data_IF_995604393904
#
_entry.id   IF_995604393904
#
_cell.length_a   1.000
_cell.length_b   1.000
_cell.length_c   1.000
_cell.angle_alpha   90.00
_cell.angle_beta   90.00
_cell.angle_gamma   90.00
#
_symmetry.space_group_name_H-M   'P 1'
#
loop_
_entity.id
_entity.type
_entity.pdbx_description
1 polymer ?
#
# COMPACT_ATOMS: atom_id res chain seq x y z
N UNK A 1 -24.22 23.70 -29.76
CA UNK A 1 -22.55 23.17 -29.94
C UNK A 1 -21.41 23.04 -28.30
N UNK A 2 -21.93 22.24 -27.74
CA UNK A 2 -21.40 22.23 -26.25
C UNK A 2 -20.05 21.96 -26.21
N UNK A 3 -19.30 23.29 -26.42
CA UNK A 3 -17.73 23.01 -26.09
C UNK A 3 -17.01 22.23 -24.37
N UNK A 4 -17.13 20.92 -24.33
CA UNK A 4 -16.61 20.40 -23.40
C UNK A 4 -15.30 20.76 -23.23
N UNK A 5 -14.69 21.83 -22.29
CA UNK A 5 -13.19 22.23 -22.19
C UNK A 5 -12.60 21.54 -21.38
N UNK A 6 -11.55 20.51 -21.72
CA UNK A 6 -10.94 19.93 -21.00
C UNK A 6 -10.57 19.90 -19.45
N UNK A 7 -10.18 20.99 -19.36
CA UNK A 7 -9.96 21.41 -17.92
C UNK A 7 -11.03 21.23 -16.92
N UNK A 8 -12.50 21.10 -17.70
CA UNK A 8 -13.51 21.06 -16.56
C UNK A 8 -13.89 19.41 -16.66
N UNK A 9 -13.44 18.92 -16.95
CA UNK A 9 -13.68 17.56 -16.93
C UNK A 9 -12.62 16.62 -16.05
N UNK A 10 -11.00 17.33 -16.10
CA UNK A 10 -10.06 16.83 -14.95
C UNK A 10 -10.49 17.27 -13.35
N UNK A 11 -10.77 18.69 -13.60
CA UNK A 11 -11.38 19.34 -12.45
C UNK A 11 -12.37 18.52 -11.56
N UNK A 12 -13.50 18.20 -12.46
CA UNK A 12 -14.43 17.21 -11.66
C UNK A 12 -14.25 15.50 -11.37
N UNK A 13 -13.06 15.11 -11.64
CA UNK A 13 -12.65 13.78 -11.41
C UNK A 13 -11.56 14.07 -10.43
N UNK A 14 -10.84 14.75 -10.36
CA UNK A 14 -9.83 15.19 -8.89
C UNK A 14 -10.66 15.46 -7.54
N UNK A 15 -11.46 15.94 -7.88
CA UNK A 15 -13.05 16.64 -6.95
C UNK A 15 -13.40 15.59 -6.33
N UNK A 16 -13.84 14.38 -6.92
CA UNK A 16 -14.46 13.60 -7.27
C UNK A 16 -13.62 12.12 -5.94
N UNK A 17 -12.19 12.10 -6.60
CA UNK A 17 -11.19 11.03 -6.06
C UNK A 17 -10.89 12.18 -4.20
N UNK A 18 -10.84 13.31 -4.61
CA UNK A 18 -10.58 14.17 -3.09
C UNK A 18 -11.53 13.72 -2.19
N UNK A 19 -12.71 13.91 -2.74
CA UNK A 19 -13.95 13.53 -1.62
C UNK A 19 -14.32 12.10 -1.01
N UNK A 20 -13.88 11.08 -2.11
CA UNK A 20 -13.81 9.97 -1.77
C UNK A 20 -12.80 9.43 -0.61
N UNK A 21 -11.71 9.95 -1.40
CA UNK A 21 -10.16 9.45 -0.19
C UNK A 21 -10.13 9.99 0.78
N UNK A 22 -10.15 11.44 0.83
CA UNK A 22 -10.45 12.39 2.37
C UNK A 22 -11.62 11.40 3.27
N UNK A 23 -12.24 10.75 3.01
CA UNK A 23 -13.33 10.05 3.99
C UNK A 23 -12.50 8.93 4.51
N UNK A 24 -11.54 8.01 4.13
CA UNK A 24 -11.46 7.02 4.38
C UNK A 24 -9.93 6.59 5.06
N UNK A 25 -8.90 7.52 3.95
CA UNK A 25 -7.74 7.53 3.95
C UNK A 25 -6.66 9.04 4.95
N UNK A 26 -6.64 9.04 6.11
CA UNK A 26 -5.92 9.85 6.78
C UNK A 26 -4.83 10.66 6.52
N UNK A 27 -3.75 9.61 5.88
CA UNK A 27 -2.65 9.82 5.27
C UNK A 27 -2.40 11.21 4.18
N UNK A 28 -4.00 10.66 3.22
CA UNK A 28 -4.05 11.88 1.95
C UNK A 28 -4.35 13.37 2.74
N UNK A 29 -5.33 13.02 3.72
CA UNK A 29 -5.51 14.50 4.54
C UNK A 29 -4.86 15.10 5.51
N UNK A 30 -3.16 14.52 5.88
CA UNK A 30 -2.67 15.19 6.48
C UNK A 30 -1.40 15.90 5.25
N UNK A 31 -1.45 15.38 4.08
CA UNK A 31 -0.68 15.77 3.16
C UNK A 31 -0.67 17.68 2.99
N UNK A 32 0.14 18.42 2.42
CA UNK A 32 -0.39 19.45 2.03
C UNK A 32 -0.75 19.47 0.53
N UNK A 33 -1.25 20.60 0.42
CA UNK A 33 -1.91 21.08 -1.18
C UNK A 33 -1.09 20.09 -2.40
N UNK A 34 0.15 20.78 -2.36
CA UNK A 34 1.17 20.16 -3.39
C UNK A 34 0.90 18.81 -3.14
N UNK A 35 1.11 17.89 -2.04
CA UNK A 35 1.32 16.69 -1.83
C UNK A 35 -0.38 16.16 -1.91
N UNK A 36 -1.72 16.67 -1.62
CA UNK A 36 -2.67 16.28 -2.05
C UNK A 36 -2.65 16.39 -4.05
N UNK A 37 -2.63 17.21 -4.55
CA UNK A 37 -2.44 17.00 -5.65
C UNK A 37 -1.67 16.13 -6.55
N UNK A 38 -0.47 16.03 -6.23
CA UNK A 38 0.11 14.78 -6.48
C UNK A 38 -0.54 13.55 -6.73
N UNK A 39 -0.74 13.17 -5.01
CA UNK A 39 -1.75 11.87 -4.79
C UNK A 39 -2.58 12.24 -5.51
N UNK A 40 -3.41 13.02 -5.89
CA UNK A 40 -4.88 12.53 -6.44
C UNK A 40 -4.39 12.22 -8.33
N UNK A 41 -3.23 12.85 -8.93
CA UNK A 41 -2.91 12.86 -10.01
C UNK A 41 -2.52 11.46 -10.14
N UNK A 42 -1.83 10.58 -8.91
CA UNK A 42 -1.09 9.38 -9.37
C UNK A 42 -2.18 8.41 -9.25
N UNK A 43 -3.49 8.78 -8.49
CA UNK A 43 -4.19 7.57 -8.63
C UNK A 43 -5.68 7.90 -9.32
N UNK A 44 -5.68 8.90 -9.98
CA UNK A 44 -6.35 8.77 -11.29
C UNK A 44 -5.64 8.12 -12.27
N UNK A 45 -4.25 8.36 -12.27
CA UNK A 45 -3.32 7.70 -13.28
C UNK A 45 -3.66 6.48 -13.24
N UNK A 46 -3.47 5.51 -11.63
CA UNK A 46 -3.12 4.47 -11.43
C UNK A 46 -4.01 3.61 -11.68
N UNK A 47 -5.22 4.36 -11.48
CA UNK A 47 -6.72 3.90 -12.16
C UNK A 47 -7.22 3.32 -12.95
N UNK A 48 -6.75 4.60 -14.13
CA UNK A 48 -6.44 4.32 -15.65
C UNK A 48 -5.62 3.24 -16.38
N UNK A 49 -4.91 2.83 -15.56
CA UNK A 49 -4.00 1.77 -16.15
C UNK A 49 -4.30 0.20 -15.54
N UNK A 50 -5.49 0.18 -14.70
CA UNK A 50 -5.68 -1.02 -14.13
C UNK A 50 -7.22 -1.56 -14.45
N UNK A 51 -7.06 -3.18 -15.02
CA UNK A 51 -8.34 -3.73 -14.83
C UNK A 51 -8.42 -4.20 -13.49
N UNK A 52 -9.94 -3.69 -13.02
CA UNK A 52 -10.73 -3.79 -11.66
C UNK A 52 -11.86 -5.17 -12.12
N UNK A 53 -11.98 -5.96 -11.33
CA UNK A 53 -12.69 -7.05 -11.67
C UNK A 53 -13.07 -7.35 -10.55
N UNK A 54 -14.61 -7.66 -10.47
CA UNK A 54 -15.26 -7.74 -9.09
C UNK A 54 -15.99 -9.49 -8.81
N UNK A 55 -15.54 -9.83 -7.91
CA UNK A 55 -15.89 -11.23 -7.68
C UNK A 55 -16.96 -11.35 -7.33
N UNK A 56 -18.40 -11.99 -7.27
CA UNK A 56 -19.40 -12.63 -6.54
C UNK A 56 -20.21 -10.94 -5.63
N UNK A 57 -19.48 -9.97 -6.16
CA UNK A 57 -20.37 -8.38 -5.75
C UNK A 57 -20.25 -7.73 -7.14
N UNK A 58 -21.37 -6.73 -6.64
CA UNK A 58 -21.41 -5.34 -8.12
C UNK A 58 -20.39 -4.29 -7.93
N UNK A 59 -20.37 -3.52 -8.84
CA UNK A 59 -19.13 -2.64 -9.03
C UNK A 59 -19.79 -1.45 -8.62
N UNK A 60 -18.66 -1.00 -7.45
CA UNK A 60 -19.19 0.08 -6.51
C UNK A 60 -17.86 1.37 -7.23
N UNK A 61 -18.08 2.61 -7.68
CA UNK A 61 -17.52 3.62 -7.87
C UNK A 61 -16.37 4.10 -6.83
N UNK A 62 -16.12 3.44 -5.49
CA UNK A 62 -15.67 3.93 -4.47
C UNK A 62 -14.74 2.85 -4.50
N UNK A 63 -14.84 1.81 -4.91
CA UNK A 63 -13.71 1.27 -4.64
C UNK A 63 -12.66 1.25 -6.01
N UNK A 64 -12.47 1.18 -7.04
CA UNK A 64 -11.41 1.31 -7.55
C UNK A 64 -10.58 2.66 -7.07
N UNK A 65 -11.11 3.91 -7.27
CA UNK A 65 -10.54 5.37 -6.51
C UNK A 65 -10.26 4.52 -5.08
N UNK A 66 -10.21 3.75 -4.10
CA UNK A 66 -9.79 3.75 -2.59
C UNK A 66 -8.50 2.98 -2.78
N UNK A 67 -8.68 1.73 -3.84
CA UNK A 67 -7.59 0.68 -3.83
C UNK A 67 -6.60 1.12 -4.48
N UNK A 68 -6.58 2.30 -5.42
CA UNK A 68 -5.68 3.22 -6.31
C UNK A 68 -4.97 4.13 -5.21
N UNK A 69 -5.83 4.68 -4.30
CA UNK A 69 -4.94 5.43 -3.06
C UNK A 69 -4.57 4.74 -2.28
N UNK A 70 -4.63 3.70 -2.24
CA UNK A 70 -3.65 2.50 -1.12
C UNK A 70 -2.19 2.39 -1.90
N UNK A 71 -2.47 2.36 -2.94
CA UNK A 71 -1.44 1.75 -4.05
C UNK A 71 -0.07 3.06 -4.19
N UNK A 72 -1.13 4.19 -4.10
CA UNK A 72 -0.62 5.40 -4.05
C UNK A 72 0.15 6.04 -2.91
N UNK A 73 -0.52 5.53 -1.54
CA UNK A 73 0.12 5.91 -0.32
C UNK A 73 1.60 4.96 -0.18
N UNK A 74 1.52 3.93 -0.21
CA UNK A 74 3.08 2.96 -0.31
C UNK A 74 4.01 3.79 -1.42
N UNK A 75 3.39 3.53 -2.09
CA UNK A 75 4.49 4.58 -3.45
C UNK A 75 4.75 6.07 -4.07
N UNK A 76 4.11 6.47 -2.91
CA UNK A 76 3.80 7.90 -2.94
C UNK A 76 5.49 8.52 -3.17
N UNK A 77 6.40 8.35 -2.83
CA UNK A 77 7.69 8.63 -1.95
C UNK A 77 8.90 8.34 -3.34
N UNK A 78 8.38 7.08 -4.05
CA UNK A 78 8.89 6.48 -5.13
C UNK A 78 8.30 7.27 -6.21
N UNK A 79 9.65 7.39 -7.52
CA UNK A 79 9.62 7.31 -8.85
C UNK A 79 8.82 6.72 -9.36
N UNK A 80 8.85 5.44 -9.59
CA UNK A 80 7.95 4.12 -9.68
C UNK A 80 6.48 4.11 -8.75
N UNK A 81 5.83 4.18 -9.82
CA UNK A 81 4.61 3.69 -8.38
C UNK A 81 3.49 2.91 -9.39
N UNK A 82 3.35 3.06 -10.38
CA UNK A 82 2.52 2.09 -11.53
C UNK A 82 2.50 0.51 -10.97
N UNK A 83 3.03 -0.07 -10.73
CA UNK A 83 3.37 -1.32 -10.74
C UNK A 83 2.82 -2.12 -11.89
N UNK A 84 3.75 -1.79 -13.31
CA UNK A 84 3.08 -2.87 -14.38
C UNK A 84 3.15 -4.13 -14.61
N UNK A 85 3.71 -4.76 -13.76
CA UNK A 85 3.30 -6.14 -13.72
C UNK A 85 2.15 -6.54 -13.20
N UNK A 86 1.19 -5.74 -12.47
CA UNK A 86 0.22 -6.08 -11.93
C UNK A 86 -0.98 -5.52 -12.70
N UNK A 87 -1.12 -5.92 -13.81
CA UNK A 87 -2.57 -5.24 -14.47
C UNK A 87 -3.72 -5.39 -14.06
N UNK A 88 -4.35 -6.64 -13.44
CA UNK A 88 -5.63 -6.66 -12.96
C UNK A 88 -5.33 -6.83 -11.38
N UNK A 89 -6.70 -6.14 -11.28
CA UNK A 89 -6.97 -5.84 -9.30
C UNK A 89 -8.47 -6.54 -9.47
N UNK A 90 -8.47 -7.96 -8.05
CA UNK A 90 -9.60 -8.71 -8.22
C UNK A 90 -10.17 -8.21 -6.88
N UNK A 91 -11.19 -7.95 -6.66
CA UNK A 91 -12.42 -7.70 -5.72
C UNK A 91 -13.50 -8.87 -5.22
N UNK A 92 -13.24 -9.00 -3.82
CA UNK A 92 -13.96 -9.80 -3.66
C UNK A 92 -15.05 -9.36 -2.14
N UNK A 93 -16.13 -9.84 -2.16
CA UNK A 93 -17.14 -8.95 -0.95
C UNK A 93 -16.24 -9.03 0.77
N UNK A 94 -15.98 -10.40 0.85
CA UNK A 94 -15.55 -10.93 1.99
C UNK A 94 -14.43 -12.04 1.80
N UNK A 95 -13.90 -12.04 2.80
CA UNK A 95 -13.20 -13.57 2.87
C UNK A 95 -13.39 -14.36 1.83
N UNK A 96 -12.03 -15.32 1.18
CA UNK A 96 -12.23 -16.19 0.00
C UNK A 96 -11.58 -17.50 0.55
N UNK A 97 -11.81 -18.53 -0.54
CA UNK A 97 -10.86 -19.80 -0.56
C UNK A 97 -10.44 -20.05 -1.77
N UNK A 98 -8.90 -20.13 -2.00
CA UNK A 98 -8.48 -20.34 -3.14
C UNK A 98 -8.88 -21.91 -3.82
N UNK A 99 -9.26 -22.17 -5.10
CA UNK A 99 -9.37 -23.56 -5.72
C UNK A 99 -8.19 -24.53 -4.98
N UNK A 100 -8.47 -25.69 -4.32
CA UNK A 100 -7.23 -26.62 -4.14
C UNK A 100 -6.76 -26.08 -2.57
N UNK A 101 -7.03 -24.70 -1.93
CA UNK A 101 -6.23 -24.53 -0.69
C UNK A 101 -7.36 -24.76 0.57
N UNK A 102 -6.59 -25.26 1.54
CA UNK A 102 -7.79 -24.85 2.95
C UNK A 102 -7.50 -23.72 3.51
N UNK A 103 -6.72 -23.09 3.09
CA UNK A 103 -6.73 -21.54 3.73
C UNK A 103 -7.58 -20.57 3.37
N UNK A 104 -7.87 -19.20 4.16
CA UNK A 104 -8.70 -18.56 3.92
C UNK A 104 -7.99 -17.42 3.90
N UNK A 105 -8.25 -16.46 2.63
CA UNK A 105 -7.40 -15.10 1.98
C UNK A 105 -8.25 -14.19 2.30
N UNK A 106 -7.50 -12.93 2.59
CA UNK A 106 -8.56 -11.80 2.83
C UNK A 106 -7.67 -11.00 1.96
N UNK A 107 -6.78 -11.12 1.02
CA UNK A 107 -6.04 -10.51 0.14
C UNK A 107 -5.08 -11.75 -0.36
N UNK A 108 -4.29 -11.74 -1.59
CA UNK A 108 -3.48 -12.46 -1.57
C UNK A 108 -2.71 -11.57 -3.41
N UNK A 109 -1.14 -11.70 -3.24
CA UNK A 109 -0.75 -11.01 -4.64
C UNK A 109 0.25 -12.72 -5.12
N UNK A 110 -0.74 -12.62 -6.65
CA UNK A 110 0.08 -13.53 -7.49
C UNK A 110 0.26 -13.03 -9.21
N UNK A 111 1.01 -13.73 -9.89
CA UNK A 111 1.15 -13.49 -11.08
C UNK A 111 -0.13 -13.75 -12.12
N UNK A 112 -1.22 -13.82 -11.83
CA UNK A 112 -2.94 -13.42 -12.14
C UNK A 112 -3.33 -12.04 -11.65
N UNK A 113 -2.76 -11.38 -10.51
CA UNK A 113 -3.07 -9.86 -9.99
C UNK A 113 -2.66 -9.79 -8.62
N UNK A 114 -3.52 -8.48 -8.16
CA UNK A 114 -3.67 -7.72 -6.60
C UNK A 114 -5.02 -8.79 -6.05
N UNK A 115 -5.21 -9.06 -5.19
CA UNK A 115 -6.79 -9.75 -4.65
C UNK A 115 -7.18 -9.25 -3.53
N UNK A 116 -7.65 -8.80 -3.31
CA UNK A 116 -8.53 -7.59 -1.99
C UNK A 116 -10.05 -8.29 -2.04
N UNK A 117 -9.86 -8.29 -0.18
CA UNK A 117 -11.35 -8.40 0.04
C UNK A 117 -11.62 -7.30 0.12
N UNK A 118 -13.09 -6.93 0.05
CA UNK A 118 -13.65 -5.19 0.14
C UNK A 118 -14.23 -5.04 1.64
N UNK A 119 -14.50 -5.85 2.29
CA UNK A 119 -14.82 -5.59 3.56
C UNK A 119 -13.13 -5.77 4.51
N UNK A 120 -12.39 -5.98 4.04
CA UNK A 120 -10.84 -5.89 4.93
C UNK A 120 -10.07 -5.22 4.42
N UNK A 121 -10.39 -4.86 3.63
CA UNK A 121 -10.31 -2.94 3.17
C UNK A 121 -10.61 -2.16 4.01
N UNK A 122 -12.14 -2.38 4.03
CA UNK A 122 -12.64 -1.16 5.01
C UNK A 122 -12.75 -1.43 6.21
N UNK A 123 -11.98 -2.12 6.56
CA UNK A 123 -11.56 -2.46 7.91
C UNK A 123 -10.56 -2.02 8.38
N UNK A 124 -9.55 -2.46 7.65
CA UNK A 124 -7.82 -2.12 7.67
C UNK A 124 -7.81 -0.34 7.78
N UNK A 125 -8.69 0.29 7.28
CA UNK A 125 -8.96 2.03 7.27
C UNK A 125 -9.92 2.57 8.12
N UNK A 126 -11.00 1.50 8.76
CA UNK A 126 -11.59 1.42 9.63
C UNK A 126 -10.65 2.12 11.25
N UNK A 127 -9.84 1.69 11.25
CA UNK A 127 -9.24 1.43 12.92
C UNK A 127 -7.37 1.72 12.44
N UNK A 128 -6.94 2.94 12.42
CA UNK A 128 -5.64 3.44 11.73
C UNK A 128 -4.51 3.40 12.86
N UNK A 129 -4.70 2.49 14.08
CA UNK A 129 -4.18 1.71 15.09
C UNK A 129 -3.72 0.87 15.42
N UNK A 130 -4.48 -0.21 14.72
CA UNK A 130 -4.36 -1.84 15.23
C UNK A 130 -3.35 -2.61 14.23
N UNK A 131 -2.56 -1.69 13.37
CA UNK A 131 -1.45 -2.34 12.66
C UNK A 131 -1.56 -3.58 11.84
N UNK A 132 -3.17 -3.55 11.41
CA UNK A 132 -3.58 -4.02 10.32
C UNK A 132 -4.70 -3.33 9.60
N UNK A 133 -4.09 -3.84 7.77
CA UNK A 133 -4.14 -2.84 6.68
C UNK A 133 -4.31 -3.90 5.70
N UNK A 134 -5.05 -4.57 5.05
CA UNK A 134 -4.66 -5.58 3.96
C UNK A 134 -4.42 -5.38 2.73
N UNK A 135 -5.25 -4.05 2.38
CA UNK A 135 -4.93 -2.84 1.52
C UNK A 135 -3.13 -2.60 1.26
N UNK A 136 -2.44 -1.90 2.35
CA UNK A 136 -1.29 -1.41 2.57
C UNK A 136 -0.59 -2.67 2.35
N UNK A 137 -0.79 -4.22 3.15
CA UNK A 137 -0.28 -5.57 3.40
C UNK A 137 -0.01 -6.09 1.53
N UNK A 138 -1.30 -6.09 0.74
CA UNK A 138 -1.25 -6.45 -0.46
C UNK A 138 -0.46 -5.73 -1.58
N UNK A 139 -0.25 -4.30 -1.35
CA UNK A 139 0.56 -3.91 -2.50
C UNK A 139 1.68 -3.65 -1.87
N UNK A 140 2.38 -3.80 -0.23
CA UNK A 140 3.95 -4.32 0.24
C UNK A 140 4.31 -5.51 -0.84
N UNK A 141 3.77 -6.23 -1.00
CA UNK A 141 4.17 -8.01 -1.46
C UNK A 141 4.11 -7.11 -2.88
N UNK A 142 2.67 -6.22 -3.60
CA UNK A 142 3.18 -6.40 -4.85
C UNK A 142 4.28 -5.67 -4.95
N UNK A 143 4.55 -4.82 -4.63
CA UNK A 143 5.63 -3.90 -4.67
C UNK A 143 7.46 -4.37 -4.75
N UNK A 144 7.37 -5.17 -3.29
CA UNK A 144 8.43 -5.96 -3.58
C UNK A 144 8.45 -7.36 -4.75
N UNK A 145 7.57 -7.58 -4.93
CA UNK A 145 7.33 -8.84 -6.18
C UNK A 145 7.50 -7.88 -7.72
N UNK A 146 7.31 -6.71 -7.30
CA UNK A 146 7.33 -5.92 -9.02
C UNK A 146 9.24 -5.49 -9.12
N UNK A 147 9.72 -5.28 -8.09
CA UNK A 147 11.07 -5.07 -7.62
C UNK A 147 12.19 -5.98 -8.20
N UNK A 148 11.36 -7.84 -7.46
CA UNK A 148 12.85 -8.12 -7.08
C UNK A 148 12.13 -10.16 -8.43
N UNK A 149 11.45 -9.88 -8.76
CA UNK A 149 10.62 -10.87 -9.55
C UNK A 149 10.65 -10.28 -10.89
N UNK A 150 10.19 -9.41 -11.07
CA UNK A 150 10.03 -8.64 -12.58
C UNK A 150 10.99 -7.68 -12.89
N UNK A 151 11.85 -7.88 -13.77
CA UNK A 151 13.41 -7.45 -13.82
C UNK A 151 12.79 -6.04 -14.91
N UNK A 152 11.37 -5.75 -14.97
CA UNK A 152 11.48 -5.22 -16.49
C UNK A 152 11.33 -3.93 -16.17
N UNK A 153 10.67 -3.03 -14.81
CA UNK A 153 10.87 -1.66 -14.34
C UNK A 153 11.23 -1.69 -13.38
N UNK A 154 11.99 -2.32 -13.14
CA UNK A 154 12.59 -1.91 -11.41
C UNK A 154 13.24 -0.19 -10.87
N UNK A 155 12.40 0.10 -9.61
CA UNK A 155 13.09 1.12 -9.15
C UNK A 155 15.12 0.75 -8.52
N UNK A 156 15.61 0.67 -9.04
CA UNK A 156 17.00 1.08 -8.50
C UNK A 156 17.29 1.68 -7.45
N UNK A 157 16.64 2.67 -6.99
CA UNK A 157 16.85 3.32 -5.37
C UNK A 157 16.25 2.16 -4.40
N UNK A 158 14.70 1.73 -5.24
CA UNK A 158 14.41 0.48 -4.05
C UNK A 158 15.06 -0.52 -3.56
N UNK A 159 15.59 -0.87 -4.71
CA UNK A 159 16.00 -2.24 -4.67
C UNK A 159 17.59 -2.19 -3.85
N UNK A 160 17.89 -0.90 -3.78
CA UNK A 160 19.48 -0.67 -3.06
C UNK A 160 19.23 -0.44 -1.61
N UNK A 161 18.16 0.38 -1.57
CA UNK A 161 18.00 0.48 -0.03
C UNK A 161 17.08 -0.56 0.49
N UNK A 162 16.33 -1.52 -0.24
CA UNK A 162 16.01 -2.57 0.43
C UNK A 162 16.59 -4.07 0.84
N UNK A 163 17.91 -3.81 -0.41
CA UNK A 163 18.77 -4.81 -0.06
C UNK A 163 19.43 -4.56 1.66
N UNK A 164 19.29 -3.36 2.39
CA UNK A 164 20.14 -3.26 4.18
C UNK A 164 18.47 -3.79 4.90
N UNK A 165 17.73 -4.03 4.10
CA UNK A 165 15.74 -4.29 4.87
C UNK A 165 16.62 -5.69 5.98
N UNK A 166 17.15 -6.95 4.71
CA UNK A 166 17.69 -8.23 6.07
C UNK A 166 18.71 -7.58 7.03
N UNK A 167 19.61 -6.70 6.67
CA UNK A 167 20.63 -6.24 7.80
C UNK A 167 19.87 -5.71 9.44
N UNK A 168 19.16 -5.14 8.94
CA UNK A 168 17.72 -4.67 9.65
C UNK A 168 16.53 -4.96 11.17
N UNK A 169 16.09 -6.07 9.29
CA UNK A 169 15.36 -7.38 10.19
C UNK A 169 15.10 -8.40 10.72
N UNK A 170 16.29 -9.08 10.19
CA UNK A 170 17.12 -10.20 10.88
C UNK A 170 16.84 -10.19 12.35
N UNK A 171 17.81 -9.42 13.13
CA UNK A 171 18.10 -9.00 14.70
C UNK A 171 16.69 -9.03 15.12
N UNK A 172 15.75 -8.28 14.43
CA UNK A 172 14.45 -8.06 14.96
C UNK A 172 13.57 -9.43 15.08
N UNK A 173 13.49 -10.07 14.12
CA UNK A 173 12.97 -11.23 13.64
C UNK A 173 13.51 -12.39 14.51
N UNK A 174 14.93 -12.32 14.45
CA UNK A 174 15.40 -13.54 15.59
C UNK A 174 15.11 -13.43 16.77
N UNK A 175 15.11 -12.46 17.12
CA UNK A 175 15.01 -11.87 18.76
C UNK A 175 13.12 -12.08 18.85
N UNK A 176 12.38 -11.78 18.15
CA UNK A 176 10.71 -11.78 18.45
C UNK A 176 10.58 -13.32 18.69
N UNK A 177 11.17 -14.69 17.90
CA UNK A 177 11.22 -15.82 18.44
C UNK A 177 11.82 -16.10 18.95
N UNK A 178 12.74 -16.06 19.69
CA UNK A 178 13.38 -16.31 21.12
C UNK A 178 12.21 -15.75 22.27
N UNK A 179 12.06 -14.33 22.46
CA UNK A 179 11.89 -13.88 23.57
C UNK A 179 10.08 -14.02 23.46
N UNK A 180 9.53 -14.18 22.24
CA UNK A 180 7.94 -14.57 21.91
C UNK A 180 6.96 -12.74 22.29
N UNK A 181 7.68 -11.86 22.03
CA UNK A 181 7.96 -10.94 21.99
C UNK A 181 7.86 -9.69 21.12
N UNK A 182 7.26 -8.84 20.14
CA UNK A 182 7.83 -7.94 19.20
C UNK A 182 6.55 -6.63 19.21
N UNK A 183 6.94 -5.63 18.99
CA UNK A 183 5.87 -4.76 18.63
C UNK A 183 4.82 -4.95 17.65
N UNK A 184 5.84 -5.83 16.53
CA UNK A 184 4.89 -6.06 15.08
C UNK A 184 4.12 -7.43 15.52
N UNK A 185 2.83 -7.39 15.38
CA UNK A 185 2.05 -8.97 15.21
C UNK A 185 2.88 -10.27 14.79
N UNK A 186 2.65 -10.97 15.58
CA UNK A 186 2.71 -12.80 15.12
C UNK A 186 3.09 -12.74 14.16
N UNK A 187 2.07 -12.87 12.87
CA UNK A 187 2.11 -13.08 11.51
C UNK A 187 3.72 -12.27 10.56
N UNK A 188 3.95 -11.42 10.95
CA UNK A 188 5.32 -10.89 10.75
C UNK A 188 6.45 -11.96 10.54
N UNK A 189 6.55 -13.38 11.59
CA UNK A 189 7.06 -13.76 11.56
C UNK A 189 7.29 -15.49 10.85
N UNK A 190 6.42 -15.66 10.26
CA UNK A 190 5.78 -16.62 9.02
C UNK A 190 7.20 -16.93 8.19
N UNK A 191 7.11 -15.57 7.70
CA UNK A 191 8.61 -15.32 6.82
C UNK A 191 9.14 -13.88 6.82
N UNK A 192 9.75 -13.64 5.55
CA UNK A 192 10.91 -12.39 5.77
C UNK A 192 9.40 -11.26 4.76
N UNK A 193 8.79 -11.97 3.51
CA UNK A 193 8.28 -11.17 2.88
C UNK A 193 6.74 -10.95 3.69
N UNK A 194 6.33 -11.75 4.91
CA UNK A 194 5.62 -11.30 5.89
C UNK A 194 5.44 -9.90 6.93
N UNK A 195 7.48 -10.39 6.60
CA UNK A 195 7.69 -9.52 7.45
C UNK A 195 7.79 -8.25 7.34
N UNK A 196 8.20 -8.10 5.80
CA UNK A 196 8.26 -6.89 5.15
C UNK A 196 6.69 -6.05 5.23
N UNK A 197 5.77 -6.88 4.72
CA UNK A 197 4.31 -6.43 4.37
C UNK A 197 3.59 -5.95 5.76
N UNK A 198 3.94 -6.55 6.95
CA UNK A 198 3.57 -6.19 8.48
C UNK A 198 4.29 -4.89 8.95
N UNK A 199 5.27 -4.74 8.83
CA UNK A 199 6.24 -3.82 8.77
C UNK A 199 5.69 -2.39 7.89
N UNK A 200 5.74 -2.31 6.96
CA UNK A 200 4.76 -1.39 6.00
C UNK A 200 3.44 -0.94 6.68
N UNK A 201 2.53 -2.33 6.85
CA UNK A 201 1.52 -1.29 7.91
C UNK A 201 1.52 -0.95 9.16
N UNK A 202 2.56 -1.15 9.98
CA UNK A 202 2.79 -0.80 11.02
C UNK A 202 4.22 0.85 10.72
N UNK A 203 4.15 0.84 9.69
CA UNK A 203 4.86 2.14 9.16
C UNK A 203 3.65 3.06 8.98
N UNK A 204 2.45 2.79 8.03
CA UNK A 204 1.46 3.72 7.95
C UNK A 204 0.59 3.60 8.95
N UNK A 205 0.28 2.76 9.68
CA UNK A 205 -0.75 3.01 11.04
C UNK A 205 -0.24 3.36 11.85
N UNK A 206 0.74 2.90 12.36
CA UNK A 206 1.56 3.57 14.01
C UNK A 206 2.41 3.59 13.68
N UNK A 207 2.72 4.95 12.81
CA UNK A 207 4.09 5.43 12.64
C UNK A 207 4.90 5.65 13.60
N UNK A 208 4.43 6.73 14.72
CA UNK A 208 5.27 7.21 15.49
C UNK A 208 5.14 5.84 17.19
N UNK A 209 4.57 4.98 16.85
CA UNK A 209 4.58 3.22 17.80
C UNK A 209 6.09 2.57 17.26
N UNK A 210 6.01 2.83 15.95
CA UNK A 210 7.25 1.94 15.18
C UNK A 210 7.96 2.67 15.64
N UNK A 211 8.37 3.76 15.07
CA UNK A 211 9.55 4.60 15.45
C UNK A 211 10.51 4.56 16.76
N UNK A 212 9.47 4.90 17.83
CA UNK A 212 9.53 4.45 19.25
C UNK A 212 10.09 3.27 19.50
N UNK A 213 9.86 1.83 19.04
CA UNK A 213 9.47 0.71 19.50
C UNK A 213 10.93 0.32 18.37
N UNK A 214 11.28 0.46 17.44
CA UNK A 214 11.78 -0.24 16.52
C UNK A 214 12.36 0.71 15.24
N UNK A 215 13.28 2.18 15.82
CA UNK A 215 14.08 2.62 15.20
C UNK A 215 14.66 2.47 13.96
N UNK A 216 15.40 1.47 14.17
CA UNK A 216 16.37 1.31 12.84
C UNK A 216 15.58 0.85 11.70
N UNK A 217 14.58 0.21 11.95
CA UNK A 217 13.52 -0.59 11.72
C UNK A 217 13.04 0.38 10.46
N UNK A 218 12.22 1.30 11.09
CA UNK A 218 11.41 2.75 11.12
C UNK A 218 12.34 3.71 10.09
N UNK A 219 13.50 3.76 10.31
CA UNK A 219 14.54 4.36 9.60
C UNK A 219 14.72 3.86 8.20
N UNK A 220 15.31 2.51 8.26
CA UNK A 220 15.61 1.82 7.19
C UNK A 220 13.81 2.03 5.96
N UNK A 221 13.08 1.98 6.68
CA UNK A 221 11.63 1.71 6.10
C UNK A 221 11.16 3.23 5.13
N UNK A 222 11.64 4.16 5.76
CA UNK A 222 11.33 5.88 5.29
C UNK A 222 13.16 6.11 4.28
N UNK A 223 13.97 5.16 4.19
CA UNK A 223 14.81 5.26 2.87
C UNK A 223 14.15 4.50 2.24
N UNK A 224 13.78 3.16 2.12
CA UNK A 224 13.32 2.14 0.95
C UNK A 224 11.95 3.35 0.15
N UNK A 225 11.05 3.65 1.17
CA UNK A 225 9.87 3.92 0.63
C UNK A 225 10.01 5.97 0.12
N UNK A 226 10.71 6.14 0.67
CA UNK A 226 11.15 7.25 0.49
C UNK A 226 10.52 8.37 1.01
N UNK A 227 9.71 8.06 2.03
CA UNK A 227 8.99 8.46 2.41
C UNK A 227 9.21 8.77 4.45
N UNK A 228 8.63 9.66 4.67
CA UNK A 228 8.10 9.75 6.42
C UNK A 228 7.11 10.92 7.09
N UNK A 229 6.26 9.18 7.14
CA UNK A 229 4.67 9.63 7.58
C UNK A 229 4.54 10.68 8.82
N UNK A 230 5.62 10.56 9.77
CA UNK A 230 5.31 12.25 10.76
C UNK A 230 5.65 13.46 9.97
N UNK A 231 6.29 13.24 8.43
CA UNK A 231 6.24 14.71 8.22
C UNK A 231 4.90 15.00 7.27
N UNK A 232 4.70 16.51 7.24
CA UNK A 232 3.39 17.26 6.42
C UNK A 232 3.85 17.02 5.10
N UNK A 233 5.13 16.74 4.75
CA UNK A 233 5.31 16.37 3.18
C UNK A 233 5.20 15.12 2.48
N UNK A 234 5.88 14.01 3.67
CA UNK A 234 5.83 12.90 3.57
C UNK A 234 6.69 12.20 2.49
N UNK A 235 7.17 12.71 2.02
CA UNK A 235 8.61 12.59 1.31
C UNK A 235 9.70 13.03 1.51
N UNK A 236 10.95 12.32 1.42
CA UNK A 236 12.19 12.94 1.88
C UNK A 236 12.80 13.59 0.72
N UNK A 237 13.55 14.65 0.73
CA UNK A 237 14.24 15.15 -0.02
C UNK A 237 15.82 14.72 0.23
N UNK A 238 16.29 13.97 -0.56
CA UNK A 238 17.75 13.44 -0.82
C UNK A 238 18.01 14.27 -1.69
#
# INVERSE_FOLDING_TARGET
>A
MNSNTPGTTANTIESEYSSVISQYISYFNELSDAGKKRFLERAVHFRSIKHFSYIGMDEKKEIPILISAAAVQITFGLGKYELPFFKNIYVTPDAYQRTGEKEIFVGHVSPEGIFISWKYFLQGYGDATDNVNVAIHEMAHALEHENFINETDVDSRFKADFAKFSSVSGPVFASAIVNHRSYLRDYAFTNMQEFWAVSVEAFFENTAGLKQSLPRLYATLCDILNQDPLTKDKILIK
#
